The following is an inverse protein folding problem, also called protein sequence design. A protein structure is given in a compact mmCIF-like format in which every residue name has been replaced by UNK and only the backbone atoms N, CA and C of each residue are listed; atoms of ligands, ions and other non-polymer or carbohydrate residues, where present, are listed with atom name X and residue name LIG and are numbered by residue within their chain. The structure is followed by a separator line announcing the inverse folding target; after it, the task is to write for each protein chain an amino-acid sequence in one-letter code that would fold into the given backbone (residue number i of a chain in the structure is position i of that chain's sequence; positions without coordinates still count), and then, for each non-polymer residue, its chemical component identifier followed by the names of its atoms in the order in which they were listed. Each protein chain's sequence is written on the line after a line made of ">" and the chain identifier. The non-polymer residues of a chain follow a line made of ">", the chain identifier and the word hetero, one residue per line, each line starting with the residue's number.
data_IF_115274640502
#
_entry.id   IF_115274640502
#
_cell.length_a   1.000
_cell.length_b   1.000
_cell.length_c   1.000
_cell.angle_alpha   90.00
_cell.angle_beta   90.00
_cell.angle_gamma   90.00
#
_symmetry.space_group_name_H-M   'P 1'
#
loop_
_entity.id
_entity.type
_entity.pdbx_description
1 polymer ?
#
# COMPACT_ATOMS: atom_id res chain seq x y z
N UNK A 1 -8.40 24.93 -23.90
CA UNK A 1 -8.73 23.41 -23.58
C UNK A 1 -9.18 22.66 -24.49
N UNK A 2 -8.14 21.95 -24.82
CA UNK A 2 -8.40 20.90 -25.72
C UNK A 2 -9.70 19.88 -25.62
N UNK A 3 -10.54 18.94 -26.54
CA UNK A 3 -11.04 18.09 -26.09
C UNK A 3 -10.23 16.70 -25.61
N UNK A 4 -9.51 16.55 -26.17
CA UNK A 4 -8.53 16.00 -25.24
C UNK A 4 -8.35 15.88 -24.15
N UNK A 5 -8.36 17.18 -23.36
CA UNK A 5 -8.13 17.45 -21.73
C UNK A 5 -9.43 17.03 -20.99
N UNK A 6 -10.57 17.66 -21.83
CA UNK A 6 -11.74 16.85 -21.05
C UNK A 6 -12.43 15.62 -21.81
N UNK A 7 -12.26 14.91 -22.51
CA UNK A 7 -12.38 13.36 -22.37
C UNK A 7 -11.26 13.01 -21.50
N UNK A 8 -10.10 13.29 -21.19
CA UNK A 8 -9.68 12.66 -19.93
C UNK A 8 -9.70 12.76 -18.87
N UNK A 9 -10.51 14.38 -18.49
CA UNK A 9 -11.14 14.66 -17.33
C UNK A 9 -12.31 13.63 -16.83
N UNK A 10 -13.51 13.80 -18.18
CA UNK A 10 -14.51 12.66 -17.97
C UNK A 10 -14.47 11.33 -17.86
N UNK A 11 -13.27 11.02 -18.25
CA UNK A 11 -12.62 9.39 -18.00
C UNK A 11 -12.56 9.27 -16.94
N UNK A 12 -12.06 10.41 -16.15
CA UNK A 12 -11.38 10.31 -14.76
C UNK A 12 -12.49 10.32 -13.76
N UNK A 13 -13.58 11.55 -14.24
CA UNK A 13 -14.80 11.76 -13.52
C UNK A 13 -15.42 9.86 -13.33
N UNK A 14 -15.60 9.76 -14.48
CA UNK A 14 -16.28 8.17 -14.58
C UNK A 14 -15.82 7.28 -13.61
N UNK A 15 -14.60 7.31 -13.79
CA UNK A 15 -13.54 5.95 -12.86
C UNK A 15 -13.84 6.47 -11.53
N UNK A 16 -14.32 7.55 -11.30
CA UNK A 16 -14.49 7.89 -9.68
C UNK A 16 -16.05 7.86 -9.06
N UNK A 17 -16.74 8.21 -10.18
CA UNK A 17 -18.02 7.50 -10.17
C UNK A 17 -18.77 6.56 -9.92
N UNK A 18 -18.50 5.73 -10.63
CA UNK A 18 -18.07 4.07 -10.04
C UNK A 18 -17.21 3.37 -9.27
N UNK A 19 -16.20 4.29 -9.00
CA UNK A 19 -15.93 3.43 -7.17
C UNK A 19 -16.76 4.11 -6.26
N UNK A 20 -17.05 4.96 -6.20
CA UNK A 20 -17.92 5.51 -5.02
C UNK A 20 -19.36 4.76 -5.25
N UNK A 21 -20.22 4.60 -6.34
CA UNK A 21 -21.27 3.86 -6.92
C UNK A 21 -21.07 2.19 -5.72
N UNK A 22 -19.57 1.64 -6.45
CA UNK A 22 -19.42 0.12 -5.63
C UNK A 22 -19.41 0.37 -4.41
N UNK A 23 -18.86 1.47 -3.62
CA UNK A 23 -18.83 1.49 -2.43
C UNK A 23 -19.87 1.73 -1.64
N UNK A 24 -20.69 2.48 -1.92
CA UNK A 24 -22.51 2.68 -2.04
C UNK A 24 -23.16 1.30 -1.59
N UNK A 25 -22.76 0.45 -2.80
CA UNK A 25 -23.31 -0.92 -3.20
C UNK A 25 -22.94 -1.90 -1.99
N UNK A 26 -21.45 -1.45 -1.40
CA UNK A 26 -20.49 -2.25 -0.93
C UNK A 26 -21.36 -1.82 0.99
N UNK A 27 -21.84 -0.87 1.35
CA UNK A 27 -22.00 -0.19 2.88
C UNK A 27 -23.27 -0.68 2.45
N UNK A 28 -24.25 -0.57 1.50
CA UNK A 28 -25.87 -1.13 1.60
C UNK A 28 -26.11 -2.29 1.58
N UNK A 29 -24.95 -3.55 1.12
CA UNK A 29 -25.26 -4.89 1.10
C UNK A 29 -25.44 -5.69 2.13
N UNK A 30 -26.13 -6.51 2.62
CA UNK A 30 -26.48 -7.71 3.59
C UNK A 30 -25.21 -8.43 3.76
N UNK A 31 -24.52 -8.81 2.67
CA UNK A 31 -23.54 -9.55 2.93
C UNK A 31 -22.62 -9.57 1.66
N UNK A 32 -21.57 -10.05 1.50
CA UNK A 32 -20.46 -9.86 0.70
C UNK A 32 -20.96 -11.03 -0.65
N UNK A 33 -21.68 -11.56 -0.33
CA UNK A 33 -22.00 -12.25 -1.56
C UNK A 33 -23.26 -11.51 -2.41
N UNK A 34 -24.47 -10.66 -1.71
CA UNK A 34 -25.31 -10.12 -2.16
C UNK A 34 -24.57 -8.40 -2.64
N UNK A 35 -23.58 -8.28 -1.71
CA UNK A 35 -22.80 -6.74 -2.79
C UNK A 35 -22.27 -7.29 -4.22
N UNK A 36 -21.25 -8.93 -4.15
CA UNK A 36 -21.05 -8.96 -5.00
C UNK A 36 -21.69 -9.50 -6.41
N UNK A 37 -23.56 -9.79 -6.07
CA UNK A 37 -24.41 -10.01 -7.23
C UNK A 37 -24.91 -8.39 -7.82
N UNK A 38 -25.13 -7.47 -6.86
CA UNK A 38 -25.35 -6.07 -7.17
C UNK A 38 -24.38 -5.46 -7.72
N UNK A 39 -23.35 -5.51 -7.28
CA UNK A 39 -21.74 -4.93 -7.90
C UNK A 39 -21.93 -6.04 -10.07
N UNK A 40 -21.99 -6.67 -10.07
CA UNK A 40 -22.01 -7.44 -11.02
C UNK A 40 -23.21 -7.05 -11.83
N UNK A 41 -24.76 -6.80 -11.26
CA UNK A 41 -25.77 -6.39 -12.00
C UNK A 41 -25.35 -4.92 -12.26
N UNK A 42 -24.65 -4.07 -11.56
CA UNK A 42 -24.46 -2.24 -12.23
C UNK A 42 -23.15 -2.60 -13.08
N UNK A 43 -22.60 -3.74 -13.60
CA UNK A 43 -21.54 -3.46 -14.30
C UNK A 43 -20.23 -2.95 -13.77
N UNK A 44 -20.16 -2.59 -12.05
CA UNK A 44 -19.44 -2.11 -11.40
C UNK A 44 -18.09 -2.60 -10.74
N UNK A 45 -16.83 -2.27 -11.20
CA UNK A 45 -15.94 -2.96 -10.34
C UNK A 45 -15.82 -3.50 -8.76
N UNK A 46 -15.52 -4.78 -8.52
CA UNK A 46 -15.46 -5.04 -7.26
C UNK A 46 -14.54 -3.84 -6.03
N UNK A 47 -15.06 -3.50 -5.25
CA UNK A 47 -14.75 -2.64 -4.29
C UNK A 47 -13.30 -3.58 -3.71
N UNK A 48 -12.23 -2.70 -3.62
CA UNK A 48 -11.17 -2.58 -2.86
C UNK A 48 -11.54 -3.34 -1.81
N UNK A 49 -10.59 -4.88 -1.46
CA UNK A 49 -10.90 -5.71 -0.48
C UNK A 49 -10.38 -5.49 0.92
N UNK A 50 -11.34 -4.39 1.37
CA UNK A 50 -10.86 -3.25 2.73
C UNK A 50 -10.42 -3.87 4.19
N UNK A 51 -9.65 -5.10 3.93
CA UNK A 51 -8.90 -5.70 4.82
C UNK A 51 -7.52 -6.21 4.57
N UNK A 52 -6.84 -5.48 3.49
CA UNK A 52 -5.22 -5.01 3.47
C UNK A 52 -5.62 -3.40 4.38
N UNK A 53 -4.86 -3.39 5.57
CA UNK A 53 -4.82 -1.61 6.16
C UNK A 53 -4.20 -0.87 4.87
N UNK A 54 -5.06 -0.23 4.30
CA UNK A 54 -4.21 1.27 3.44
C UNK A 54 -3.17 1.44 4.34
N UNK A 55 -2.01 1.00 3.71
CA UNK A 55 -1.00 1.52 5.14
C UNK A 55 -0.51 2.71 4.71
N UNK A 56 -1.09 3.71 6.08
CA UNK A 56 -0.93 4.96 5.40
C UNK A 56 0.35 5.36 5.11
N UNK A 57 0.25 6.58 4.54
CA UNK A 57 1.77 7.30 4.07
C UNK A 57 2.51 7.16 5.40
N UNK A 58 2.26 7.08 7.09
CA UNK A 58 2.93 7.80 7.58
C UNK A 58 3.76 6.03 7.84
N UNK A 59 2.70 4.51 8.04
CA UNK A 59 3.30 3.87 8.03
C UNK A 59 4.60 3.05 6.92
N UNK A 60 4.31 3.54 5.56
CA UNK A 60 5.42 3.91 4.81
C UNK A 60 6.83 4.46 4.95
N UNK A 61 6.36 5.86 5.81
CA UNK A 61 7.60 6.67 6.13
C UNK A 61 8.39 5.95 7.51
N UNK A 62 7.47 5.22 8.15
CA UNK A 62 8.12 4.34 9.73
C UNK A 62 8.58 2.84 9.02
N UNK A 63 8.28 2.53 8.13
CA UNK A 63 9.26 1.34 7.00
C UNK A 63 10.48 1.97 7.11
N UNK A 64 10.85 3.31 5.88
CA UNK A 64 11.88 4.02 5.72
C UNK A 64 12.47 4.26 6.96
N UNK A 65 11.97 5.02 7.86
CA UNK A 65 12.81 5.24 9.18
C UNK A 65 13.58 4.07 9.83
N UNK A 66 12.93 2.83 9.82
CA UNK A 66 13.18 1.51 10.35
C UNK A 66 14.76 0.67 9.64
N UNK A 67 14.41 1.48 8.30
CA UNK A 67 15.45 0.44 7.12
C UNK A 67 16.86 1.47 7.82
N UNK A 68 16.70 2.80 7.90
CA UNK A 68 17.53 3.69 7.83
C UNK A 68 18.18 3.62 9.06
N UNK A 69 17.75 3.36 10.41
CA UNK A 69 18.48 3.14 11.49
C UNK A 69 18.69 1.43 11.74
N UNK A 70 18.54 0.54 11.05
CA UNK A 70 19.46 -0.65 10.89
C UNK A 70 20.85 0.14 11.46
N UNK A 71 21.62 0.70 12.10
CA UNK A 71 22.82 1.16 12.14
C UNK A 71 23.39 -0.66 12.86
N UNK A 72 24.38 -1.08 11.40
CA UNK A 72 25.23 -2.37 11.51
C UNK A 72 26.19 -1.94 13.26
N UNK A 73 25.67 -2.46 14.12
CA UNK A 73 26.62 -2.43 15.22
C UNK A 73 27.65 -2.85 15.03
N UNK A 74 28.67 -2.33 14.31
CA UNK A 74 30.15 -2.53 14.26
C UNK A 74 30.75 -2.09 15.46
N UNK A 75 30.96 -3.78 15.90
CA UNK A 75 31.68 -4.56 17.07
C UNK A 75 33.21 -3.94 16.93
N UNK A 76 33.13 -2.78 17.13
CA UNK A 76 34.85 -1.68 17.36
C UNK A 76 35.84 -3.28 17.54
N UNK A 77 36.59 -3.88 16.57
CA UNK A 77 37.69 -4.58 16.56
C UNK A 77 38.52 -4.36 18.17
N UNK A 78 38.61 -4.62 19.14
CA UNK A 78 39.40 -4.52 20.28
C UNK A 78 40.77 -4.81 19.87
N UNK A 79 41.88 -3.91 19.64
CA UNK A 79 42.90 -4.17 19.31
C UNK A 79 43.70 -4.88 20.51
N UNK A 80 43.37 -5.55 20.96
CA UNK A 80 43.98 -6.52 22.11
C UNK A 80 44.66 -7.84 22.11
N UNK A 81 44.36 -8.11 20.94
CA UNK A 81 44.04 -9.69 20.37
C UNK A 81 45.14 -9.70 19.81
N UNK A 82 46.65 -9.75 20.23
CA UNK A 82 47.75 -9.95 19.30
C UNK A 82 48.25 -11.40 20.01
N UNK A 83 48.21 -12.49 18.98
CA UNK A 83 48.92 -13.50 18.76
C UNK A 83 50.72 -13.38 19.49
N UNK A 84 50.55 -13.58 20.68
CA UNK A 84 52.51 -14.08 21.49
C UNK A 84 52.93 -15.19 19.98
N UNK A 85 53.39 -14.95 18.84
CA UNK A 85 54.18 -15.66 18.12
C UNK A 85 54.94 -16.98 19.60
N UNK A 86 55.32 -18.01 19.42
CA UNK A 86 56.52 -19.06 19.83
C UNK A 86 57.35 -19.06 18.62
N UNK A 87 58.49 -18.41 19.21
CA UNK A 87 59.70 -18.61 18.48
C UNK A 87 60.78 -19.31 19.16
N UNK A 88 61.17 -20.28 19.06
CA UNK A 88 62.58 -21.36 19.45
C UNK A 88 63.62 -20.66 20.03
#
# INVERSE_FOLDING_TARGET
>A
MGFADARAAADRAETVQRSQAARTVADNSVDANDCRELLLMLGLPDPPADGAPVRTQNERAQDQRAAEQRVPDYAYPDPSDSPRQPGT
#
